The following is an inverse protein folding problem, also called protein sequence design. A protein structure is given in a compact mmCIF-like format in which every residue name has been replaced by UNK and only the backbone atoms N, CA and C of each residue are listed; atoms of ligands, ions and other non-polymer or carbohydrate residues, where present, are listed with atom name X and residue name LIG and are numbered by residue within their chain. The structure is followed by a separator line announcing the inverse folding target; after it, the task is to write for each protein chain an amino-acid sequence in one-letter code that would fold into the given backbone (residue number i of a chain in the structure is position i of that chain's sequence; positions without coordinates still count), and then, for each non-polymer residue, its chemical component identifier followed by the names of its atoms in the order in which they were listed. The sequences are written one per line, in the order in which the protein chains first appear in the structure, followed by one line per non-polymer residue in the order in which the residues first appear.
data_IF_391571070663
#
_entry.id   IF_391571070663
#
_cell.length_a   1.000
_cell.length_b   1.000
_cell.length_c   1.000
_cell.angle_alpha   90.00
_cell.angle_beta   90.00
_cell.angle_gamma   90.00
#
_symmetry.space_group_name_H-M   'P 1'
#
loop_
_entity.id
_entity.type
_entity.pdbx_description
1 polymer ?
#
# COMPACT_ATOMS: atom_id res chain seq x y z
N UNK A 1 20.08 -26.21 25.83
CA UNK A 1 20.61 -26.59 24.28
C UNK A 1 21.05 -25.16 23.94
N UNK A 2 19.87 -24.67 23.38
CA UNK A 2 20.07 -22.94 22.62
C UNK A 2 21.22 -21.96 23.50
N UNK A 3 20.65 -22.12 25.07
CA UNK A 3 21.33 -20.93 25.88
C UNK A 3 22.72 -21.57 26.46
N UNK A 4 23.03 -22.95 26.22
CA UNK A 4 24.18 -23.17 26.44
C UNK A 4 25.35 -22.97 25.13
N UNK A 5 24.06 -23.11 24.18
CA UNK A 5 25.36 -22.31 22.98
C UNK A 5 25.71 -21.53 22.65
N UNK A 6 24.80 -20.31 23.01
CA UNK A 6 25.33 -19.30 23.56
C UNK A 6 25.90 -18.26 24.76
N UNK A 7 26.18 -19.41 25.68
CA UNK A 7 26.97 -19.23 26.83
C UNK A 7 28.40 -19.22 26.36
N UNK A 8 28.52 -20.49 25.39
CA UNK A 8 29.81 -20.80 25.28
C UNK A 8 29.90 -19.88 23.89
N UNK A 9 29.46 -19.49 23.10
CA UNK A 9 30.05 -18.39 22.19
C UNK A 9 30.30 -17.23 22.68
N UNK A 10 29.66 -16.82 23.76
CA UNK A 10 29.99 -15.39 24.33
C UNK A 10 31.37 -15.65 25.35
N UNK A 11 31.67 -17.32 26.04
CA UNK A 11 32.77 -17.23 26.79
C UNK A 11 34.23 -17.31 26.05
N UNK A 12 33.93 -17.29 24.70
CA UNK A 12 34.87 -17.76 22.94
C UNK A 12 35.35 -16.19 22.68
N UNK A 13 34.63 -15.30 23.05
CA UNK A 13 34.28 -14.20 22.42
C UNK A 13 35.32 -13.11 23.51
N UNK A 14 34.86 -13.17 24.75
CA UNK A 14 35.55 -12.20 25.76
C UNK A 14 36.22 -12.73 26.84
N UNK A 15 36.41 -14.06 26.77
CA UNK A 15 37.70 -14.78 27.36
C UNK A 15 37.55 -14.62 29.20
N UNK A 16 38.63 -14.98 29.80
CA UNK A 16 38.28 -14.53 31.42
C UNK A 16 37.77 -12.78 31.73
N UNK A 17 37.19 -11.79 30.88
CA UNK A 17 36.67 -10.73 31.32
C UNK A 17 35.13 -11.20 31.66
N UNK A 18 34.43 -12.35 31.13
CA UNK A 18 33.33 -12.80 31.79
C UNK A 18 33.27 -13.47 33.26
N UNK A 19 34.07 -13.71 33.86
CA UNK A 19 33.96 -13.96 35.14
C UNK A 19 33.53 -12.77 35.94
N UNK A 20 34.26 -12.06 35.64
CA UNK A 20 34.08 -10.60 36.52
C UNK A 20 32.65 -10.29 36.29
N UNK A 21 32.04 -10.33 35.00
CA UNK A 21 30.80 -9.88 34.57
C UNK A 21 29.59 -10.80 35.51
N UNK A 22 29.74 -12.32 35.57
CA UNK A 22 28.82 -13.03 36.44
C UNK A 22 28.68 -12.51 38.04
N UNK A 23 30.15 -12.69 38.55
CA UNK A 23 30.27 -12.35 40.00
C UNK A 23 29.69 -11.31 40.24
N UNK A 24 28.47 -10.09 39.83
CA UNK A 24 27.60 -8.53 39.97
C UNK A 24 26.31 -8.94 40.09
N UNK A 25 25.83 -10.70 39.75
CA UNK A 25 24.91 -10.83 40.29
C UNK A 25 23.55 -10.25 39.08
N UNK A 26 24.08 -10.56 37.98
CA UNK A 26 23.16 -9.82 36.94
C UNK A 26 22.21 -10.35 36.02
N UNK A 27 21.84 -11.87 36.49
CA UNK A 27 21.55 -12.99 35.52
C UNK A 27 19.61 -12.98 35.63
N UNK A 28 19.10 -12.14 36.42
CA UNK A 28 17.61 -12.12 36.44
C UNK A 28 17.14 -10.70 35.82
N UNK A 29 17.75 -9.66 35.27
CA UNK A 29 17.38 -8.57 35.03
C UNK A 29 17.37 -8.00 33.36
N UNK A 30 17.53 -9.54 32.96
CA UNK A 30 17.56 -9.05 31.15
C UNK A 30 16.23 -9.85 30.95
N UNK A 31 14.92 -9.35 31.46
CA UNK A 31 13.50 -9.33 30.87
C UNK A 31 12.80 -7.99 30.75
N UNK A 32 13.18 -7.05 31.02
CA UNK A 32 12.06 -5.85 29.97
C UNK A 32 12.73 -4.72 29.93
N UNK A 33 12.11 -4.02 28.90
CA UNK A 33 12.19 -3.29 27.31
C UNK A 33 13.04 -1.92 27.85
N UNK A 34 12.49 -1.40 29.23
CA UNK A 34 12.75 0.21 29.85
C UNK A 34 13.93 0.06 29.75
N UNK A 35 14.86 -1.04 29.69
CA UNK A 35 16.22 -0.71 30.03
C UNK A 35 16.90 -0.11 28.47
N UNK A 36 16.28 -0.37 27.93
CA UNK A 36 17.75 -0.03 26.36
C UNK A 36 17.67 1.53 25.80
N UNK A 37 16.75 2.57 26.52
CA UNK A 37 17.00 4.31 26.73
C UNK A 37 17.74 4.52 27.87
N UNK A 38 18.30 4.00 28.62
CA UNK A 38 19.43 4.40 29.74
C UNK A 38 20.68 4.03 29.31
N UNK A 39 20.90 2.70 28.44
CA UNK A 39 22.20 3.01 27.61
C UNK A 39 22.62 3.85 26.83
N UNK A 40 22.12 4.33 25.74
CA UNK A 40 21.94 5.30 25.05
C UNK A 40 22.55 7.00 25.43
N UNK A 41 21.91 7.20 26.74
CA UNK A 41 22.02 8.46 27.37
C UNK A 41 23.49 8.52 27.94
N UNK A 42 23.91 7.06 28.41
CA UNK A 42 24.92 6.67 29.11
C UNK A 42 26.82 6.89 27.91
N UNK A 43 26.29 6.35 26.70
CA UNK A 43 27.30 6.30 26.05
C UNK A 43 27.36 7.55 25.08
N UNK A 44 25.78 8.64 24.88
CA UNK A 44 26.70 10.03 24.80
C UNK A 44 27.41 10.78 25.32
N UNK A 45 26.72 10.36 26.81
CA UNK A 45 27.89 11.15 27.93
C UNK A 45 29.10 11.11 28.06
N UNK A 46 29.77 9.74 27.48
CA UNK A 46 31.10 9.26 27.40
C UNK A 46 31.40 9.61 26.18
N UNK A 47 31.23 10.38 25.25
CA UNK A 47 31.53 10.54 24.07
C UNK A 47 31.46 11.63 23.92
N UNK A 48 31.40 12.84 24.86
CA UNK A 48 31.72 14.26 25.18
C UNK A 48 33.53 14.24 26.28
N UNK A 49 33.26 13.53 27.02
CA UNK A 49 34.72 13.16 27.84
C UNK A 49 35.63 12.94 27.12
N UNK A 50 35.42 11.89 26.00
CA UNK A 50 36.61 11.53 25.08
C UNK A 50 37.15 12.44 24.05
N UNK A 51 36.73 13.68 24.11
CA UNK A 51 37.69 14.50 23.36
C UNK A 51 38.80 15.36 23.51
N UNK A 52 39.21 14.31 24.80
CA UNK A 52 40.95 14.90 25.45
C UNK A 52 41.59 13.71 25.06
N UNK A 53 43.10 13.93 25.14
CA UNK A 53 43.66 13.19 25.20
C UNK A 53 43.77 11.65 23.83
N UNK A 54 44.47 11.70 22.88
CA UNK A 54 45.16 11.33 21.95
C UNK A 54 44.98 9.50 21.95
N UNK A 55 44.30 9.74 20.91
CA UNK A 55 45.41 8.79 19.66
C UNK A 55 44.58 8.36 18.21
N UNK A 56 44.61 9.32 17.31
CA UNK A 56 43.97 8.77 16.10
C UNK A 56 44.27 7.60 15.50
N UNK A 57 45.46 7.00 15.07
CA UNK A 57 45.36 5.28 14.82
C UNK A 57 44.69 4.53 15.44
N UNK A 58 44.38 4.59 16.63
CA UNK A 58 43.71 3.07 17.15
C UNK A 58 42.45 3.09 17.19
N UNK A 59 41.57 4.42 16.98
CA UNK A 59 40.54 4.87 16.81
C UNK A 59 39.82 4.17 14.94
N UNK A 60 41.30 3.90 14.31
CA UNK A 60 40.94 3.99 12.72
C UNK A 60 40.88 2.46 13.08
N UNK A 61 42.21 1.83 13.54
CA UNK A 61 42.41 0.14 13.95
C UNK A 61 41.45 -0.15 14.02
N UNK A 62 40.48 0.29 15.39
CA UNK A 62 39.25 -0.43 16.25
C UNK A 62 38.28 -0.27 14.96
N UNK A 63 37.92 0.56 14.37
CA UNK A 63 37.00 0.75 13.43
C UNK A 63 36.99 0.07 12.34
N UNK A 64 38.48 -0.41 11.37
CA UNK A 64 38.65 -1.89 10.69
C UNK A 64 38.01 -3.01 11.38
N UNK A 65 38.84 -3.73 12.28
CA UNK A 65 38.32 -4.70 12.72
C UNK A 65 36.89 -4.96 13.63
N UNK A 66 36.20 -3.97 13.32
CA UNK A 66 34.31 -3.89 13.59
C UNK A 66 34.24 -3.91 12.67
N UNK A 67 34.41 -3.06 11.55
CA UNK A 67 33.81 -3.82 10.05
C UNK A 67 34.14 -4.91 9.27
N UNK A 68 35.24 -5.77 9.72
CA UNK A 68 35.77 -7.27 9.27
C UNK A 68 34.80 -7.87 10.16
N UNK A 69 34.19 -8.14 11.86
CA UNK A 69 33.52 -8.64 11.87
C UNK A 69 32.27 -8.71 11.89
N UNK A 70 31.58 -7.42 11.45
CA UNK A 70 30.33 -7.64 10.60
C UNK A 70 30.08 -7.86 9.82
N UNK A 71 31.07 -8.30 8.75
CA UNK A 71 30.94 -8.84 7.37
C UNK A 71 30.91 -10.34 7.68
N UNK A 72 32.03 -10.69 8.35
CA UNK A 72 31.40 -12.07 8.84
C UNK A 72 30.66 -12.99 9.09
N UNK A 73 29.77 -12.02 10.33
CA UNK A 73 28.27 -11.68 10.84
C UNK A 73 27.53 -12.08 9.76
N UNK A 74 27.32 -11.06 8.71
CA UNK A 74 26.22 -10.99 7.48
C UNK A 74 26.46 -12.56 6.89
N UNK A 75 28.06 -12.89 6.53
CA UNK A 75 28.02 -14.00 5.54
C UNK A 75 27.48 -15.44 6.51
N UNK A 76 27.56 -15.28 7.76
CA UNK A 76 27.41 -16.42 8.61
C UNK A 76 25.73 -16.79 8.79
N UNK A 77 25.10 -15.31 8.82
CA UNK A 77 23.65 -15.14 9.06
C UNK A 77 23.30 -15.96 7.17
N UNK A 78 23.93 -15.33 6.02
CA UNK A 78 23.23 -15.69 4.68
C UNK A 78 23.61 -17.21 4.51
N UNK A 79 24.72 -17.87 5.54
CA UNK A 79 24.88 -19.76 5.49
C UNK A 79 24.04 -20.25 5.97
N UNK A 80 23.30 -19.52 7.39
CA UNK A 80 22.22 -20.25 8.01
C UNK A 80 21.18 -19.92 7.22
N UNK A 81 20.65 -18.88 6.80
CA UNK A 81 19.06 -18.52 6.19
C UNK A 81 18.87 -19.80 4.70
N UNK A 82 20.34 -19.86 3.84
CA UNK A 82 20.21 -20.90 3.18
C UNK A 82 20.09 -22.35 3.66
N UNK A 83 20.52 -22.33 4.13
CA UNK A 83 20.24 -24.30 5.61
C UNK A 83 18.74 -24.22 5.66
N UNK A 84 18.17 -22.85 6.31
CA UNK A 84 16.69 -23.23 6.75
C UNK A 84 15.69 -23.37 5.08
N UNK A 85 16.36 -22.10 4.22
CA UNK A 85 15.52 -22.78 3.29
C UNK A 85 15.64 -24.14 2.13
N UNK A 86 16.38 -25.21 2.51
CA UNK A 86 16.47 -26.36 1.92
C UNK A 86 16.08 -27.42 2.75
N UNK A 87 15.91 -27.35 4.50
CA UNK A 87 15.37 -27.57 5.18
C UNK A 87 13.59 -27.67 4.96
N UNK A 88 13.61 -27.03 4.97
CA UNK A 88 11.88 -26.14 3.83
C UNK A 88 11.86 -26.83 2.76
N UNK A 89 12.31 -27.05 2.13
CA UNK A 89 11.93 -28.04 0.74
C UNK A 89 12.29 -29.58 0.94
N UNK A 90 12.49 -30.32 1.89
CA UNK A 90 12.95 -31.84 2.57
C UNK A 90 11.75 -31.74 2.92
N UNK A 91 10.24 -30.84 3.52
CA UNK A 91 9.52 -31.53 4.40
C UNK A 91 8.47 -32.04 3.07
N UNK A 92 8.44 -32.87 2.92
CA UNK A 92 7.80 -33.97 1.42
C UNK A 92 6.53 -34.30 1.70
N UNK A 93 5.79 -33.98 1.19
CA UNK A 93 4.17 -34.45 0.46
C UNK A 93 3.79 -35.99 1.61
N UNK A 94 4.50 -36.38 2.34
CA UNK A 94 3.85 -37.63 3.02
C UNK A 94 3.08 -37.21 4.29
N UNK A 95 2.80 -36.26 4.91
CA UNK A 95 2.41 -36.03 5.91
C UNK A 95 0.66 -35.80 6.20
N UNK A 96 0.51 -35.03 4.61
CA UNK A 96 -0.96 -34.29 4.13
C UNK A 96 -2.04 -35.68 3.77
N UNK A 97 -0.92 -36.44 3.54
CA UNK A 97 -1.61 -37.98 3.59
C UNK A 97 -2.42 -38.65 4.42
N UNK A 98 -2.01 -38.15 5.74
CA UNK A 98 -2.65 -38.91 7.02
C UNK A 98 -3.60 -37.67 7.66
N UNK A 99 -4.54 -37.06 7.00
CA UNK A 99 -5.45 -36.02 7.46
C UNK A 99 -6.49 -35.92 6.65
N UNK A 100 -7.41 -36.67 5.68
CA UNK A 100 -8.04 -36.92 4.96
C UNK A 100 -8.52 -38.69 4.87
N UNK A 101 -9.52 -38.63 5.46
CA UNK A 101 -10.50 -39.98 5.51
C UNK A 101 -10.59 -40.60 4.15
N UNK A 102 -11.16 -42.36 4.35
CA UNK A 102 -11.00 -42.69 2.89
C UNK A 102 -12.14 -42.26 1.81
N UNK A 103 -13.11 -41.55 2.16
CA UNK A 103 -14.76 -41.77 1.27
C UNK A 103 -14.37 -40.60 0.91
N UNK A 104 -14.07 -40.25 -0.37
CA UNK A 104 -14.69 -38.96 -1.01
C UNK A 104 -13.96 -38.92 -2.57
N UNK A 105 -13.97 -40.60 -2.81
CA UNK A 105 -12.78 -40.76 -3.93
C UNK A 105 -13.53 -41.44 -5.50
N UNK A 106 -14.62 -41.84 -4.97
CA UNK A 106 -16.03 -42.54 -6.62
C UNK A 106 -16.24 -42.14 -7.41
N UNK A 107 -16.89 -40.76 -7.35
CA UNK A 107 -17.64 -40.27 -8.20
C UNK A 107 -16.77 -38.72 -9.03
N UNK A 108 -16.29 -39.10 -10.02
CA UNK A 108 -16.27 -37.79 -11.12
C UNK A 108 -15.68 -38.28 -12.14
N UNK A 109 -15.62 -38.07 -13.43
CA UNK A 109 -14.74 -38.53 -14.49
C UNK A 109 -14.08 -37.73 -14.86
N UNK A 110 -12.77 -38.04 -15.71
CA UNK A 110 -11.48 -37.31 -15.57
C UNK A 110 -11.98 -36.10 -16.81
N UNK A 111 -11.55 -34.99 -16.10
CA UNK A 111 -10.77 -33.65 -17.32
C UNK A 111 -9.57 -33.14 -16.75
N UNK A 112 -8.46 -32.62 -17.52
CA UNK A 112 -7.14 -32.49 -17.07
C UNK A 112 -6.98 -30.89 -16.07
N UNK A 113 -7.22 -31.15 -15.11
CA UNK A 113 -6.83 -29.69 -14.65
C UNK A 113 -5.53 -29.34 -14.17
N UNK A 114 -5.46 -27.91 -15.02
CA UNK A 114 -4.62 -27.15 -14.73
C UNK A 114 -4.14 -25.85 -13.58
N UNK A 115 -4.29 -26.38 -12.48
CA UNK A 115 -3.69 -25.66 -11.46
C UNK A 115 -2.64 -25.34 -11.42
N UNK A 116 -2.56 -23.37 -11.21
CA UNK A 116 -1.12 -22.79 -10.78
C UNK A 116 -1.43 -22.41 -9.66
N UNK A 117 -0.38 -22.84 -8.76
CA UNK A 117 0.12 -22.80 -7.21
C UNK A 117 0.44 -21.49 -6.75
N UNK A 118 -0.47 -20.95 -6.09
CA UNK A 118 -0.26 -19.99 -5.19
C UNK A 118 0.53 -20.23 -3.66
N UNK A 119 1.69 -19.82 -3.65
CA UNK A 119 2.45 -20.18 -2.45
C UNK A 119 2.21 -18.40 -1.94
N UNK A 120 1.75 -18.76 -0.37
CA UNK A 120 1.98 -17.75 0.75
C UNK A 120 2.52 -18.29 1.68
N UNK A 121 3.81 -17.33 2.09
CA UNK A 121 4.61 -17.72 2.98
C UNK A 121 4.51 -16.60 4.09
N UNK A 122 4.66 -17.02 5.40
CA UNK A 122 4.55 -15.95 6.70
C UNK A 122 6.07 -16.14 6.71
N UNK A 123 5.89 -14.75 7.58
CA UNK A 123 8.07 -14.59 8.45
C UNK A 123 7.05 -15.18 9.74
N UNK A 124 8.54 -15.62 10.06
CA UNK A 124 8.63 -15.93 11.59
C UNK A 124 9.06 -14.33 12.50
N UNK A 125 9.13 -13.08 12.02
CA UNK A 125 9.57 -11.94 12.66
C UNK A 125 8.30 -11.23 12.56
N UNK A 126 7.00 -11.72 12.18
CA UNK A 126 5.72 -10.79 12.13
C UNK A 126 5.93 -9.81 10.90
N UNK A 127 6.84 -9.35 10.77
CA UNK A 127 6.82 -8.43 9.53
C UNK A 127 6.44 -9.46 8.00
N UNK A 128 5.11 -8.90 7.56
CA UNK A 128 4.98 -9.42 5.99
C UNK A 128 4.32 -10.80 5.86
N UNK A 129 3.44 -10.86 4.51
CA UNK A 129 2.62 -12.25 4.07
C UNK A 129 2.87 -11.48 2.79
N UNK A 130 4.01 -12.90 2.03
CA UNK A 130 4.53 -12.75 0.21
C UNK A 130 3.49 -13.39 -0.35
N UNK A 131 3.26 -13.11 -1.35
CA UNK A 131 2.80 -13.63 -2.14
C UNK A 131 3.13 -14.27 -4.25
N UNK A 132 3.18 -15.27 -4.37
CA UNK A 132 3.89 -15.43 -5.11
C UNK A 132 3.01 -16.22 -6.31
N UNK A 133 2.79 -15.67 -7.68
CA UNK A 133 2.32 -16.54 -8.58
C UNK A 133 3.19 -16.08 -9.77
N UNK A 134 3.66 -17.83 -10.22
CA UNK A 134 4.28 -18.21 -11.03
C UNK A 134 3.30 -18.67 -12.47
N UNK A 135 4.13 -18.04 -13.35
CA UNK A 135 3.26 -18.66 -14.84
C UNK A 135 3.45 -19.65 -14.70
N UNK A 136 3.10 -20.98 -15.62
CA UNK A 136 3.80 -22.53 -16.27
C UNK A 136 4.18 -22.28 -17.50
N UNK A 137 5.09 -22.12 -17.83
CA UNK A 137 5.92 -21.94 -19.26
C UNK A 137 6.36 -23.72 -19.70
N UNK A 138 6.45 -24.10 -20.34
CA UNK A 138 6.65 -26.00 -20.89
C UNK A 138 6.94 -25.35 -22.45
N UNK A 139 8.64 -25.16 -23.05
CA UNK A 139 8.65 -25.56 -24.28
C UNK A 139 9.50 -25.33 -24.86
N UNK A 140 10.96 -25.65 -24.86
CA UNK A 140 12.23 -25.08 -25.75
C UNK A 140 13.54 -25.10 -24.92
N UNK A 141 14.49 -25.60 -25.03
CA UNK A 141 15.77 -25.80 -24.74
C UNK A 141 16.16 -24.42 -25.83
N UNK A 142 16.85 -23.05 -24.82
CA UNK A 142 17.43 -22.03 -25.85
C UNK A 142 18.59 -22.10 -24.56
N UNK A 143 19.87 -22.32 -24.96
CA UNK A 143 21.44 -21.98 -24.15
C UNK A 143 21.14 -20.64 -23.04
N UNK A 144 21.50 -20.31 -22.16
CA UNK A 144 22.68 -19.39 -21.68
C UNK A 144 22.80 -17.99 -22.26
N UNK A 145 22.00 -17.20 -22.26
CA UNK A 145 21.78 -15.91 -21.46
C UNK A 145 21.44 -14.83 -21.31
N UNK A 146 20.60 -14.68 -20.50
CA UNK A 146 19.38 -13.89 -20.06
C UNK A 146 19.91 -12.77 -18.85
N UNK A 147 20.01 -11.47 -19.04
CA UNK A 147 20.00 -10.61 -18.14
C UNK A 147 18.55 -10.41 -17.30
N UNK A 148 18.78 -10.06 -15.90
CA UNK A 148 17.79 -10.02 -15.13
C UNK A 148 17.31 -8.58 -15.64
N UNK A 149 15.59 -9.30 -16.22
CA UNK A 149 14.54 -8.10 -16.78
C UNK A 149 13.98 -7.86 -15.66
N UNK A 150 13.58 -6.41 -15.48
CA UNK A 150 13.38 -5.51 -14.08
C UNK A 150 11.90 -5.60 -14.11
N UNK A 151 11.27 -5.88 -13.16
CA UNK A 151 9.85 -5.91 -12.67
C UNK A 151 9.51 -4.51 -12.06
N UNK A 152 8.38 -3.73 -12.80
CA UNK A 152 8.13 -2.44 -12.71
C UNK A 152 6.67 -1.99 -12.51
N UNK A 153 5.62 -1.63 -11.66
CA UNK A 153 4.77 -1.35 -11.46
C UNK A 153 4.08 -0.22 -10.77
N UNK A 154 3.80 1.32 -11.30
CA UNK A 154 3.64 2.69 -11.05
C UNK A 154 4.35 3.11 -9.71
N UNK A 155 5.43 4.44 -10.40
CA UNK A 155 6.04 5.54 -9.11
C UNK A 155 5.10 6.76 -8.94
N UNK A 156 4.81 6.57 -7.89
CA UNK A 156 4.20 8.41 -6.86
C UNK A 156 5.27 8.68 -6.22
N UNK A 157 5.57 9.92 -6.13
CA UNK A 157 6.35 10.57 -5.08
C UNK A 157 5.72 11.80 -3.99
N UNK A 158 6.28 10.03 -2.74
CA UNK A 158 5.64 10.46 -1.63
C UNK A 158 6.80 11.00 -0.65
N UNK A 159 7.63 12.14 -0.54
CA UNK A 159 8.57 11.99 0.24
C UNK A 159 8.47 12.32 1.82
N UNK A 160 7.91 10.99 2.66
CA UNK A 160 7.98 11.22 3.86
C UNK A 160 9.35 11.16 4.52
N UNK A 161 9.42 11.74 5.77
CA UNK A 161 10.92 11.83 6.40
C UNK A 161 11.28 10.61 6.87
N UNK A 162 10.79 9.69 7.49
CA UNK A 162 11.19 8.14 7.55
C UNK A 162 11.96 7.86 5.95
N UNK A 163 12.80 7.24 6.16
CA UNK A 163 13.39 6.25 4.81
C UNK A 163 12.81 4.93 4.90
N UNK A 164 12.09 4.55 5.83
CA UNK A 164 11.63 3.12 6.41
C UNK A 164 10.52 2.27 6.37
N UNK A 165 9.87 3.19 5.11
CA UNK A 165 8.76 2.26 4.73
C UNK A 165 8.62 2.37 3.26
N UNK A 166 9.67 2.96 2.53
CA UNK A 166 9.71 2.99 0.94
C UNK A 166 9.74 1.51 0.45
N UNK A 167 9.86 0.85 0.07
CA UNK A 167 9.97 -0.32 -0.89
C UNK A 167 11.26 -0.93 -1.35
N UNK A 168 12.41 -1.31 -1.02
CA UNK A 168 13.52 -1.56 -1.68
C UNK A 168 13.59 -1.88 -3.16
N UNK A 169 12.60 -1.94 -3.65
CA UNK A 169 12.55 -2.17 -5.30
C UNK A 169 12.55 -0.89 -6.32
N UNK A 170 13.11 -1.45 -7.40
CA UNK A 170 12.91 -0.30 -8.51
C UNK A 170 11.86 0.46 -8.83
N UNK A 171 11.86 1.44 -9.15
CA UNK A 171 10.63 2.25 -10.04
C UNK A 171 9.75 1.73 -11.60
N UNK A 172 8.54 2.21 -12.09
CA UNK A 172 7.87 0.93 -11.90
C UNK A 172 6.62 1.07 -12.74
N UNK A 173 6.28 -0.06 -13.26
CA UNK A 173 5.00 0.42 -14.70
C UNK A 173 4.21 -1.04 -15.29
N UNK A 174 2.73 -1.21 -14.93
CA UNK A 174 2.41 -2.13 -15.83
C UNK A 174 2.29 -2.01 -17.13
N UNK A 175 2.36 -3.17 -18.06
CA UNK A 175 2.85 -2.67 -19.59
C UNK A 175 1.32 -3.24 -20.03
N UNK A 176 0.19 -3.79 -19.29
CA UNK A 176 -0.65 -4.87 -19.74
C UNK A 176 -2.39 -3.82 -19.42
N UNK A 177 -1.78 -2.73 -18.52
CA UNK A 177 -2.70 -1.78 -18.13
C UNK A 177 -2.92 -2.82 -16.55
N UNK A 178 -3.20 -1.67 -15.75
CA UNK A 178 -3.68 -2.16 -13.84
C UNK A 178 -4.59 -2.72 -13.84
N UNK A 179 -5.88 -2.55 -15.03
CA UNK A 179 -7.58 -2.97 -14.46
C UNK A 179 -7.21 -4.46 -14.98
N UNK A 180 -5.92 -5.33 -14.87
CA UNK A 180 -6.40 -6.71 -14.77
C UNK A 180 -6.14 -7.03 -13.47
N UNK A 181 -5.56 -6.27 -12.23
CA UNK A 181 -5.49 -6.65 -11.43
C UNK A 181 -6.92 -6.45 -10.25
N UNK A 182 -7.80 -5.71 -10.57
CA UNK A 182 -9.34 -5.74 -10.04
C UNK A 182 -10.33 -6.46 -10.50
N UNK A 183 -9.78 -6.64 -12.06
CA UNK A 183 -10.93 -7.69 -12.96
C UNK A 183 -10.56 -9.06 -12.48
N UNK A 184 -9.46 -9.27 -11.85
CA UNK A 184 -8.89 -10.64 -11.52
C UNK A 184 -9.29 -10.93 -9.87
N UNK A 185 -9.53 -9.51 -8.82
CA UNK A 185 -10.02 -9.94 -7.99
C UNK A 185 -11.51 -9.97 -7.99
N UNK A 186 -12.09 -9.03 -9.23
CA UNK A 186 -13.49 -9.24 -8.82
C UNK A 186 -14.28 -10.66 -9.52
N UNK A 187 -13.23 -12.01 -9.88
CA UNK A 187 -13.69 -12.96 -10.19
C UNK A 187 -14.62 -13.74 -8.93
N UNK A 188 -15.92 -14.38 -8.91
CA UNK A 188 -16.43 -15.00 -8.01
C UNK A 188 -17.55 -14.47 -6.95
N UNK A 189 -16.78 -12.43 -7.09
CA UNK A 189 -17.62 -11.80 -6.18
C UNK A 189 -19.07 -11.58 -6.67
N UNK A 190 -20.18 -10.90 -5.56
CA UNK A 190 -21.21 -10.67 -6.57
C UNK A 190 -21.48 -8.92 -6.14
N UNK A 191 -21.07 -8.47 -7.08
CA UNK A 191 -20.60 -7.08 -7.46
C UNK A 191 -21.84 -6.50 -8.60
N UNK A 192 -22.57 -5.46 -7.64
CA UNK A 192 -23.57 -4.72 -8.26
C UNK A 192 -23.32 -3.33 -8.78
N UNK A 193 -22.86 -3.55 -10.35
CA UNK A 193 -22.34 -2.45 -11.05
C UNK A 193 -24.00 -1.15 -11.29
N UNK A 194 -23.64 -0.30 -11.50
CA UNK A 194 -24.54 0.81 -11.65
C UNK A 194 -25.29 1.15 -10.11
N UNK A 195 -25.07 0.61 -9.03
CA UNK A 195 -25.81 0.22 -7.77
C UNK A 195 -25.01 1.75 -7.04
N UNK A 196 -25.05 3.09 -7.21
CA UNK A 196 -24.65 4.31 -6.61
C UNK A 196 -25.66 4.48 -5.32
N UNK A 197 -24.90 4.26 -4.69
CA UNK A 197 -25.19 4.56 -2.75
C UNK A 197 -25.65 5.91 -2.48
N UNK A 198 -26.63 6.12 -2.13
CA UNK A 198 -27.22 7.32 -1.73
C UNK A 198 -27.61 7.56 0.21
N UNK A 199 -27.69 6.41 0.62
CA UNK A 199 -27.83 6.27 2.43
C UNK A 199 -27.21 5.40 2.73
N UNK A 200 -26.95 5.54 3.98
CA UNK A 200 -26.47 4.28 4.93
C UNK A 200 -26.88 4.66 6.18
N UNK A 201 -27.68 3.98 6.97
CA UNK A 201 -28.39 4.27 8.15
C UNK A 201 -27.97 2.93 9.18
N UNK A 202 -27.72 3.24 10.08
CA UNK A 202 -26.94 1.97 11.13
C UNK A 202 -27.09 2.42 12.69
N UNK A 203 -28.08 1.09 13.31
CA UNK A 203 -27.96 1.03 14.38
C UNK A 203 -27.69 -0.07 15.04
N UNK A 204 -28.41 -0.48 16.42
CA UNK A 204 -27.47 -0.98 17.30
C UNK A 204 -27.67 -2.59 16.71
N UNK A 205 -28.98 -2.74 16.06
CA UNK A 205 -29.44 -3.81 14.71
C UNK A 205 -28.65 -4.58 14.00
N UNK A 206 -28.23 -3.36 13.17
CA UNK A 206 -27.28 -3.50 12.11
C UNK A 206 -27.72 -2.51 10.81
N UNK A 207 -27.48 -2.88 9.38
CA UNK A 207 -26.91 -1.51 8.52
C UNK A 207 -28.46 -1.47 7.58
N UNK A 208 -28.69 -0.58 7.06
CA UNK A 208 -29.12 -0.23 5.63
C UNK A 208 -28.70 0.26 4.76
N UNK A 209 -28.60 -0.39 3.82
CA UNK A 209 -27.80 0.72 2.64
C UNK A 209 -28.94 0.71 1.29
N UNK A 210 -29.11 2.27 1.03
CA UNK A 210 -30.25 2.48 0.00
C UNK A 210 -29.18 3.01 -1.26
N UNK A 211 -29.20 2.27 -2.46
CA UNK A 211 -28.95 2.72 -3.51
C UNK A 211 -29.87 3.21 -4.83
N UNK A 212 -29.58 3.82 -5.39
CA UNK A 212 -30.15 3.98 -7.08
C UNK A 212 -29.14 3.29 -7.67
N UNK A 213 -29.56 3.53 -9.56
CA UNK A 213 -29.10 3.14 -10.39
C UNK A 213 -28.63 4.52 -11.36
N UNK A 214 -27.75 5.53 -11.50
CA UNK A 214 -27.18 6.56 -11.93
C UNK A 214 -27.76 6.92 -13.33
N UNK A 215 -28.22 5.98 -14.16
CA UNK A 215 -29.16 5.95 -15.31
C UNK A 215 -30.14 6.43 -14.98
N UNK A 216 -31.25 5.48 -14.20
CA UNK A 216 -32.68 5.80 -13.67
C UNK A 216 -32.53 5.98 -12.24
N UNK A 217 -32.79 7.26 -11.75
CA UNK A 217 -32.14 7.75 -10.56
C UNK A 217 -33.53 7.90 -9.92
N UNK A 218 -34.58 7.43 -10.41
CA UNK A 218 -36.15 7.29 -9.98
C UNK A 218 -36.25 5.94 -8.94
N UNK A 219 -35.41 5.17 -9.20
CA UNK A 219 -35.91 3.88 -8.79
C UNK A 219 -34.87 3.41 -6.99
N UNK A 220 -35.35 3.38 -6.33
CA UNK A 220 -34.09 2.62 -4.95
C UNK A 220 -34.28 1.72 -4.81
N UNK A 221 -33.02 0.83 -4.93
CA UNK A 221 -33.38 -0.61 -4.04
C UNK A 221 -32.57 -0.26 -2.51
N UNK A 222 -33.02 -1.56 -1.72
CA UNK A 222 -32.31 -1.37 -0.06
C UNK A 222 -31.90 -2.89 -0.08
N UNK A 223 -30.66 -2.69 0.17
CA UNK A 223 -30.11 -3.74 1.48
C UNK A 223 -29.78 -3.36 3.13
N UNK A 224 -29.78 -4.92 3.44
CA UNK A 224 -29.77 -5.02 5.02
C UNK A 224 -28.23 -6.00 5.02
N UNK A 225 -27.78 -5.46 6.03
CA UNK A 225 -26.62 -6.44 6.57
C UNK A 225 -26.25 -6.04 7.74
N UNK A 226 -25.27 -6.95 8.44
CA UNK A 226 -25.06 -6.73 10.10
C UNK A 226 -23.75 -5.69 10.32
N UNK A 227 -22.95 -5.50 9.37
CA UNK A 227 -22.24 -3.83 9.11
C UNK A 227 -21.80 -3.71 7.43
N UNK A 228 -21.45 -2.68 7.79
CA UNK A 228 -20.70 -1.95 6.24
C UNK A 228 -19.51 -1.70 6.01
N UNK A 229 -18.77 -2.15 4.88
CA UNK A 229 -17.31 -1.54 4.57
C UNK A 229 -17.27 -0.16 3.64
N UNK A 230 -17.03 0.89 4.13
CA UNK A 230 -17.41 2.03 3.30
C UNK A 230 -16.00 2.19 2.61
N UNK A 231 -15.54 1.97 1.25
CA UNK A 231 -14.73 2.35 0.62
C UNK A 231 -14.67 3.47 -0.25
N UNK A 232 -15.54 4.36 0.27
CA UNK A 232 -15.97 5.89 -0.51
C UNK A 232 -14.74 6.90 -0.75
N UNK A 233 -14.33 7.16 -1.84
CA UNK A 233 -13.56 7.76 -1.99
C UNK A 233 -13.61 9.22 -1.39
N UNK A 234 -12.04 10.13 -0.88
CA UNK A 234 -12.16 11.03 0.57
C UNK A 234 -12.61 12.09 -0.29
N UNK A 235 -12.83 12.09 -1.28
CA UNK A 235 -13.55 13.39 -1.97
C UNK A 235 -14.73 13.26 -2.27
N UNK A 236 -15.48 11.52 -1.88
CA UNK A 236 -16.90 11.66 -2.03
C UNK A 236 -17.30 11.64 0.03
N UNK A 237 -16.38 11.38 0.11
CA UNK A 237 -16.57 11.46 2.20
C UNK A 237 -16.41 13.16 2.24
N UNK A 238 -15.78 13.67 1.61
CA UNK A 238 -15.50 15.36 1.84
C UNK A 238 -17.21 16.04 1.68
N UNK A 239 -17.57 15.22 0.46
CA UNK A 239 -19.46 15.81 -0.07
C UNK A 239 -20.41 15.46 1.45
N UNK A 240 -19.78 13.76 2.03
CA UNK A 240 -20.86 13.41 2.82
C UNK A 240 -20.80 14.07 4.02
N UNK A 241 -19.55 14.44 4.52
CA UNK A 241 -19.29 15.56 5.58
C UNK A 241 -19.39 17.10 6.00
N UNK A 242 -20.15 17.18 4.64
CA UNK A 242 -20.70 19.18 4.28
C UNK A 242 -21.76 18.63 4.64
N UNK A 243 -22.23 19.91 5.15
CA UNK A 243 -23.81 19.99 5.43
C UNK A 243 -24.24 20.74 4.14
N UNK A 244 -25.48 19.79 3.63
CA UNK A 244 -26.22 20.50 2.55
C UNK A 244 -25.88 20.15 1.02
N UNK A 245 -24.52 19.60 1.15
CA UNK A 245 -24.31 18.88 -0.18
C UNK A 245 -25.60 18.37 -1.33
N UNK A 246 -26.19 19.08 -2.62
CA UNK A 246 -26.88 18.87 -3.08
C UNK A 246 -26.33 17.92 -4.34
N UNK A 247 -24.83 17.49 -4.36
CA UNK A 247 -23.94 17.05 -5.23
C UNK A 247 -24.49 15.35 -5.59
N UNK A 248 -24.54 15.68 -6.92
CA UNK A 248 -24.19 13.97 -7.36
C UNK A 248 -23.54 12.94 -7.11
N UNK A 249 -23.93 11.61 -5.91
CA UNK A 249 -22.71 11.01 -5.45
C UNK A 249 -22.77 11.53 -3.78
N UNK A 250 -23.07 12.56 -3.49
CA UNK A 250 -23.40 12.74 -2.03
C UNK A 250 -24.09 11.62 -1.23
N UNK A 251 -23.46 11.00 -0.04
CA UNK A 251 -23.38 9.64 0.75
C UNK A 251 -24.25 10.59 2.29
N UNK A 252 -25.71 10.10 2.26
CA UNK A 252 -26.15 10.40 3.44
C UNK A 252 -25.61 9.22 4.81
N UNK A 253 -25.40 9.51 5.28
CA UNK A 253 -25.45 8.67 7.07
C UNK A 253 -26.20 8.92 7.93
N UNK A 254 -26.85 7.81 8.28
CA UNK A 254 -28.21 8.46 9.50
C UNK A 254 -27.68 7.19 10.81
N UNK A 255 -27.26 7.64 12.11
CA UNK A 255 -27.30 8.74 12.06
C UNK A 255 -25.99 9.48 11.34
N UNK A 256 -25.95 10.79 11.32
CA UNK A 256 -24.28 10.96 11.11
C UNK A 256 -23.18 10.66 11.48
N UNK A 257 -22.62 10.86 10.77
CA UNK A 257 -20.99 10.47 10.88
C UNK A 257 -20.37 11.28 12.48
N UNK A 258 -19.56 10.73 13.56
CA UNK A 258 -18.87 11.30 14.71
C UNK A 258 -18.22 12.52 14.08
N UNK A 259 -18.30 13.67 14.98
CA UNK A 259 -17.27 14.70 14.96
C UNK A 259 -15.54 14.52 14.74
N UNK A 260 -15.30 14.06 15.56
CA UNK A 260 -13.89 13.29 15.16
C UNK A 260 -13.82 12.90 13.88
N UNK A 261 -14.60 11.96 13.27
CA UNK A 261 -14.42 11.33 12.08
C UNK A 261 -14.35 12.56 10.89
N UNK A 262 -15.96 13.23 11.36
CA UNK A 262 -16.04 14.41 9.99
C UNK A 262 -15.05 15.47 9.82
N UNK A 263 -14.18 15.64 10.95
CA UNK A 263 -13.41 16.64 10.99
C UNK A 263 -11.56 15.76 10.50
N UNK A 264 -11.99 14.74 10.64
CA UNK A 264 -10.65 14.27 9.97
C UNK A 264 -10.70 13.95 8.30
N UNK A 265 -11.53 13.55 8.10
CA UNK A 265 -12.29 14.20 6.80
C UNK A 265 -12.29 15.42 6.06
N UNK A 266 -12.24 16.35 6.94
CA UNK A 266 -12.06 17.79 6.42
C UNK A 266 -10.74 18.32 6.63
N UNK A 267 -9.97 17.68 7.27
CA UNK A 267 -8.54 18.13 7.75
C UNK A 267 -7.53 17.04 6.68
N UNK A 268 -7.83 16.33 5.93
CA UNK A 268 -6.90 15.31 5.38
C UNK A 268 -7.27 15.91 3.62
N UNK A 269 -6.12 16.25 3.34
CA UNK A 269 -6.18 16.92 1.78
C UNK A 269 -6.41 15.54 1.15
N UNK A 270 -7.35 16.23 -0.64
CA UNK A 270 -7.50 15.03 -1.40
C UNK A 270 -7.00 16.11 -2.66
N UNK A 271 -6.50 15.51 -3.08
CA UNK A 271 -5.51 16.50 -4.65
C UNK A 271 -5.92 15.94 -6.16
N UNK A 272 -5.42 16.63 -6.58
CA UNK A 272 -5.69 16.15 -7.89
C UNK A 272 -4.64 16.63 -9.12
N UNK A 273 -4.85 14.66 -10.07
CA UNK A 273 -3.68 14.75 -10.80
C UNK A 273 -3.79 14.01 -12.30
N UNK A 274 -4.13 15.02 -13.09
CA UNK A 274 -4.49 14.49 -15.05
C UNK A 274 -3.66 14.10 -15.02
N UNK A 275 -4.00 13.11 -16.87
CA UNK A 275 -3.65 12.61 -17.71
C UNK A 275 -4.00 12.71 -18.93
N UNK A 276 -3.58 13.07 -20.24
CA UNK A 276 -3.55 13.21 -21.21
C UNK A 276 -2.90 11.69 -22.03
N UNK A 277 -3.96 10.17 -22.97
CA UNK A 277 -3.19 9.83 -23.25
C UNK A 277 -3.35 10.54 -25.04
N UNK A 278 -2.18 9.92 -25.57
CA UNK A 278 -1.67 10.03 -26.77
C UNK A 278 -1.74 9.58 -28.00
N UNK A 279 -2.24 8.51 -28.91
CA UNK A 279 -1.84 7.60 -28.96
C UNK A 279 -1.47 8.01 -30.69
N UNK A 280 -0.13 7.63 -31.49
CA UNK A 280 -0.15 7.90 -32.56
C UNK A 280 0.09 6.47 -33.55
N UNK A 281 0.37 6.88 -35.14
CA UNK A 281 0.46 5.83 -35.78
C UNK A 281 1.93 5.15 -35.68
N UNK A 282 2.76 6.21 -35.23
CA UNK A 282 4.37 5.72 -35.32
C UNK A 282 4.65 6.47 -34.07
N UNK A 283 6.30 5.75 -33.74
CA UNK A 283 7.30 6.42 -32.81
C UNK A 283 8.00 7.44 -33.05
N UNK A 284 7.80 8.95 -32.78
CA UNK A 284 8.83 10.08 -32.94
C UNK A 284 9.98 10.61 -31.88
N UNK A 285 9.83 10.35 -30.98
CA UNK A 285 10.69 10.48 -29.63
C UNK A 285 11.39 9.17 -29.83
N UNK A 286 12.63 9.27 -28.62
CA UNK A 286 13.95 8.10 -28.65
C UNK A 286 12.63 6.98 -27.63
N UNK A 287 12.72 6.22 -28.07
CA UNK A 287 12.46 4.62 -27.56
C UNK A 287 12.86 4.15 -26.63
N UNK A 288 14.11 5.18 -26.33
CA UNK A 288 15.07 4.39 -24.55
C UNK A 288 14.88 5.49 -23.71
N UNK A 289 14.21 6.19 -23.82
CA UNK A 289 13.67 7.38 -22.69
C UNK A 289 12.62 7.13 -22.18
N UNK A 290 12.35 6.48 -21.03
CA UNK A 290 10.89 6.37 -20.42
C UNK A 290 10.12 7.45 -20.01
N UNK A 291 10.55 8.65 -19.74
CA UNK A 291 10.20 9.90 -19.72
C UNK A 291 11.33 11.25 -20.06
N UNK A 292 10.11 12.51 -20.70
CA UNK A 292 10.86 13.51 -21.10
C UNK A 292 10.20 14.97 -20.23
N UNK A 293 10.54 15.53 -20.07
CA UNK A 293 10.00 17.02 -19.09
C UNK A 293 10.02 17.83 -19.95
N UNK A 294 9.12 18.71 -19.95
CA UNK A 294 8.89 20.08 -20.30
C UNK A 294 8.84 20.84 -19.58
N UNK A 295 9.45 22.31 -19.34
CA UNK A 295 9.80 23.33 -18.60
C UNK A 295 8.50 24.66 -18.69
N UNK A 296 7.50 24.90 -18.26
CA UNK A 296 6.71 25.95 -18.33
C UNK A 296 6.92 27.39 -18.32
N UNK A 297 6.74 27.57 -18.69
CA UNK A 297 7.35 29.59 -18.32
C UNK A 297 6.94 30.37 -17.93
N UNK A 298 6.14 29.59 -16.71
CA UNK A 298 5.55 30.37 -15.65
C UNK A 298 5.27 29.87 -14.26
N UNK A 299 6.06 30.06 -13.63
CA UNK A 299 5.19 29.63 -11.97
C UNK A 299 3.52 28.79 -12.02
N UNK A 300 2.79 29.91 -12.30
CA UNK A 300 1.30 29.35 -12.35
C UNK A 300 1.48 28.09 -13.38
N UNK A 301 2.22 28.12 -14.85
CA UNK A 301 1.38 27.06 -15.84
C UNK A 301 2.67 25.99 -15.24
N UNK A 302 3.51 25.59 -14.16
CA UNK A 302 4.60 24.44 -14.16
C UNK A 302 4.15 23.49 -14.34
N UNK A 303 2.97 23.48 -13.58
CA UNK A 303 2.65 21.75 -13.46
C UNK A 303 1.64 21.38 -15.22
N UNK A 304 1.90 22.71 -15.96
CA UNK A 304 1.13 21.88 -17.22
C UNK A 304 1.66 20.81 -18.11
N UNK A 305 1.36 20.37 -18.34
CA UNK A 305 1.69 19.12 -19.39
C UNK A 305 3.38 19.16 -19.33
N UNK A 306 4.04 19.05 -17.43
CA UNK A 306 5.31 19.07 -17.92
C UNK A 306 6.14 17.90 -17.87
N UNK A 307 5.52 16.85 -17.81
CA UNK A 307 6.48 15.51 -18.09
C UNK A 307 5.68 14.56 -19.01
N UNK A 308 5.94 14.30 -19.42
CA UNK A 308 5.86 13.12 -20.65
C UNK A 308 6.27 11.80 -20.69
N UNK A 309 5.61 10.64 -20.64
CA UNK A 309 5.85 8.90 -20.32
C UNK A 309 5.70 8.49 -22.05
N UNK A 310 6.84 7.52 -21.83
CA UNK A 310 6.96 6.62 -22.77
C UNK A 310 7.28 5.02 -22.29
N UNK A 311 5.64 4.62 -21.99
CA UNK A 311 5.59 3.30 -21.60
C UNK A 311 5.14 2.15 -22.04
N UNK A 312 4.53 2.24 -23.17
CA UNK A 312 3.99 0.73 -23.89
C UNK A 312 4.69 0.44 -24.80
N UNK A 313 4.29 -0.65 -25.21
CA UNK A 313 4.71 -1.00 -26.99
C UNK A 313 4.46 -0.35 -28.20
N UNK A 314 3.16 -0.09 -27.86
CA UNK A 314 2.38 0.93 -28.79
C UNK A 314 2.74 2.48 -29.29
N UNK A 315 2.59 2.79 -29.78
CA UNK A 315 3.21 4.56 -29.80
C UNK A 315 2.27 5.24 -28.74
N UNK A 316 2.41 5.31 -27.81
CA UNK A 316 1.29 6.07 -26.85
C UNK A 316 2.42 6.71 -26.03
N UNK A 317 2.03 8.30 -25.86
CA UNK A 317 2.40 9.04 -24.81
C UNK A 317 1.38 9.20 -24.01
N UNK A 318 2.06 9.67 -22.57
CA UNK A 318 1.20 10.25 -21.44
C UNK A 318 1.48 11.39 -20.95
N UNK A 319 0.85 12.57 -21.44
CA UNK A 319 1.06 13.83 -20.42
C UNK A 319 0.93 14.12 -19.75
N UNK A 320 1.50 14.23 -17.98
CA UNK A 320 0.88 14.86 -16.57
C UNK A 320 0.12 16.25 -16.37
N UNK A 321 -0.63 16.32 -15.93
CA UNK A 321 -0.95 17.96 -15.54
C UNK A 321 -1.40 17.71 -13.99
N UNK A 322 -0.53 18.36 -13.36
CA UNK A 322 -0.37 18.82 -11.87
C UNK A 322 -0.84 20.21 -11.19
N UNK A 323 -0.95 19.89 -9.78
CA UNK A 323 -0.77 21.20 -9.23
C UNK A 323 -2.05 22.02 -9.93
N UNK A 324 -2.14 23.38 -9.04
CA UNK A 324 -3.07 24.11 -9.60
C UNK A 324 -3.41 24.24 -11.36
N UNK A 325 -2.53 23.66 -12.17
CA UNK A 325 -3.21 23.45 -13.50
C UNK A 325 -4.11 22.59 -13.63
N UNK A 326 -4.00 21.80 -12.88
CA UNK A 326 -4.85 20.24 -12.61
C UNK A 326 -6.14 20.63 -12.68
N UNK A 327 -6.77 21.22 -11.87
CA UNK A 327 -8.04 21.92 -11.94
C UNK A 327 -8.04 23.15 -12.55
N UNK A 328 -7.80 23.89 -13.18
CA UNK A 328 -7.68 24.75 -14.30
C UNK A 328 -8.03 24.20 -15.43
N UNK A 329 -6.93 23.23 -15.96
CA UNK A 329 -7.30 22.44 -17.33
C UNK A 329 -8.62 21.51 -17.23
N UNK A 330 -9.38 21.20 -16.53
CA UNK A 330 -10.66 20.45 -16.46
C UNK A 330 -11.46 21.07 -16.73
N UNK A 331 -11.42 22.38 -16.90
CA UNK A 331 -12.85 23.37 -17.39
C UNK A 331 -12.29 23.68 -18.75
N UNK A 332 -11.22 23.28 -19.56
CA UNK A 332 -10.82 23.33 -21.04
C UNK A 332 -11.16 22.15 -21.89
N UNK A 333 -11.43 22.61 -22.76
CA UNK A 333 -12.01 21.08 -24.17
C UNK A 333 -10.60 20.27 -24.22
N UNK A 334 -10.86 18.92 -24.95
CA UNK A 334 -9.90 17.83 -24.98
C UNK A 334 -9.11 18.32 -26.22
N UNK A 335 -9.96 19.05 -27.83
CA UNK A 335 -9.10 19.68 -28.24
C UNK A 335 -8.23 20.52 -28.20
N UNK A 336 -8.45 21.46 -27.35
CA UNK A 336 -7.40 22.37 -26.79
C UNK A 336 -6.41 21.95 -25.92
N UNK A 337 -6.82 21.18 -25.35
CA UNK A 337 -5.66 20.14 -24.59
C UNK A 337 -4.49 19.79 -25.14
N UNK A 338 -5.06 18.53 -25.88
CA UNK A 338 -4.09 17.95 -27.27
C UNK A 338 -3.92 19.25 -27.85
N UNK A 339 -4.22 20.21 -28.69
CA UNK A 339 -3.96 21.46 -29.20
C UNK A 339 -2.40 21.80 -28.31
N UNK A 340 -2.19 22.21 -27.15
CA UNK A 340 -0.94 22.26 -26.36
C UNK A 340 -0.07 20.98 -26.32
N UNK A 341 -0.59 19.96 -25.85
CA UNK A 341 0.36 18.57 -26.02
C UNK A 341 1.09 18.59 -27.52
N UNK A 342 0.76 18.98 -28.70
CA UNK A 342 0.85 18.95 -29.57
C UNK A 342 1.93 20.49 -30.49
N UNK A 343 1.62 20.99 -30.24
CA UNK A 343 2.39 22.34 -29.34
C UNK A 343 3.44 21.88 -28.97
N UNK A 344 3.44 21.65 -27.53
CA UNK A 344 4.80 21.31 -26.66
C UNK A 344 5.93 20.34 -27.79
N UNK A 345 4.96 19.30 -28.03
CA UNK A 345 5.71 17.84 -28.58
C UNK A 345 6.51 18.61 -30.03
N UNK A 346 5.70 19.30 -30.56
CA UNK A 346 6.73 20.23 -32.04
C UNK A 346 7.40 21.39 -31.85
N UNK A 347 7.64 22.03 -30.21
CA UNK A 347 8.44 22.45 -30.16
C UNK A 347 10.39 22.09 -29.89
N UNK A 348 9.95 20.45 -29.12
CA UNK A 348 10.81 19.10 -28.63
C UNK A 348 11.31 18.45 -30.12
N UNK A 349 9.94 18.14 -30.95
CA UNK A 349 10.94 17.23 -31.95
C UNK A 349 10.75 17.64 -33.15
N UNK A 350 10.29 19.09 -33.48
CA UNK A 350 10.05 19.98 -34.93
C UNK A 350 8.88 20.03 -35.47
N UNK A 351 8.51 20.30 -36.23
CA UNK A 351 7.24 20.26 -36.35
C UNK A 351 6.62 19.66 -37.63
N UNK A 352 7.13 19.11 -38.24
CA UNK A 352 7.01 18.59 -39.34
C UNK A 352 7.01 16.45 -38.65
N UNK A 353 7.97 16.01 -37.55
CA UNK A 353 8.25 14.92 -36.70
C UNK A 353 6.86 14.75 -36.33
N UNK A 354 5.94 15.58 -35.99
CA UNK A 354 5.03 15.17 -34.73
C UNK A 354 3.67 14.98 -35.72
N UNK A 355 3.16 13.94 -36.04
CA UNK A 355 1.67 13.56 -36.65
C UNK A 355 0.96 13.81 -35.61
N UNK A 356 -0.62 13.98 -36.26
CA UNK A 356 -1.77 14.39 -35.28
C UNK A 356 -1.80 12.76 -34.62
N UNK A 357 -2.51 12.75 -33.21
CA UNK A 357 -2.73 11.25 -32.56
C UNK A 357 -3.78 10.65 -33.03
N UNK A 358 -3.85 9.67 -33.50
CA UNK A 358 -4.97 9.03 -33.85
C UNK A 358 -6.57 9.03 -33.42
N UNK A 359 -6.22 8.60 -31.43
CA UNK A 359 -7.07 8.77 -30.78
C UNK A 359 -6.16 9.51 -29.27
N UNK A 360 -6.87 10.15 -28.61
CA UNK A 360 -7.13 11.01 -27.27
C UNK A 360 -7.59 10.47 -26.42
N UNK A 361 -7.24 11.04 -24.84
CA UNK A 361 -8.11 10.67 -23.60
C UNK A 361 -7.28 11.68 -22.69
N UNK A 362 -8.44 12.44 -22.18
CA UNK A 362 -7.88 13.36 -21.13
C UNK A 362 -8.87 12.46 -19.79
N UNK A 363 -7.97 12.65 -18.92
CA UNK A 363 -8.73 12.37 -17.23
C UNK A 363 -9.21 13.67 -16.88
N UNK A 364 -10.28 13.84 -15.93
CA UNK A 364 -10.80 14.80 -15.10
C UNK A 364 -10.92 14.19 -13.87
N UNK A 365 -9.94 13.98 -12.95
CA UNK A 365 -10.53 12.89 -11.33
C UNK A 365 -11.49 14.30 -10.92
N UNK A 366 -11.45 15.19 -10.39
CA UNK A 366 -12.05 15.92 -9.85
C UNK A 366 -13.25 16.27 -10.41
N UNK A 367 -14.17 16.55 -11.09
CA UNK A 367 -15.05 16.35 -11.88
C UNK A 367 -16.10 15.31 -11.68
N UNK A 368 -14.73 14.15 -12.09
CA UNK A 368 -15.55 12.44 -11.47
C UNK A 368 -16.04 12.66 -10.62
N UNK A 369 -17.72 12.35 -10.73
CA UNK A 369 -18.81 12.21 -9.20
C UNK A 369 -18.46 11.27 -8.33
N UNK A 370 -17.60 10.04 -8.40
CA UNK A 370 -17.49 8.78 -8.23
C UNK A 370 -16.01 8.70 -7.47
N UNK A 371 -14.74 9.73 -7.78
CA UNK A 371 -14.10 10.15 -7.64
C UNK A 371 -13.20 11.17 -6.47
N UNK A 372 -14.04 12.33 -7.25
CA UNK A 372 -14.09 13.93 -6.76
C UNK A 372 -12.47 14.35 -6.30
N UNK A 373 -11.29 13.36 -6.83
CA UNK A 373 -9.99 14.30 -6.65
C UNK A 373 -9.37 13.09 -7.17
N UNK A 374 -7.87 12.52 -7.23
CA UNK A 374 -6.79 11.58 -7.42
C UNK A 374 -6.94 11.15 -6.34
N UNK A 375 -6.18 11.48 -5.31
CA UNK A 375 -5.64 10.27 -4.19
C UNK A 375 -5.63 11.35 -2.85
N UNK A 376 -5.48 11.41 -1.57
CA UNK A 376 -4.95 11.54 -0.52
C UNK A 376 -3.65 12.64 -0.23
N UNK A 377 -3.58 13.47 0.35
CA UNK A 377 -1.81 13.88 0.52
C UNK A 377 -1.83 14.71 2.25
N UNK A 378 -1.35 14.85 3.00
CA UNK A 378 -1.00 15.67 4.39
C UNK A 378 -0.87 16.87 3.94
N UNK A 379 -2.39 17.37 4.41
CA UNK A 379 -2.77 19.21 4.20
C UNK A 379 -2.12 19.71 5.01
N UNK A 380 -1.97 21.08 5.11
CA UNK A 380 -1.35 21.84 6.29
C UNK A 380 -2.52 22.20 7.11
N UNK A 381 -2.00 21.57 8.64
CA UNK A 381 -2.97 21.61 9.67
C UNK A 381 -2.99 19.86 10.19
N UNK A 382 -3.10 19.08 8.71
CA UNK A 382 -3.57 17.67 9.12
C UNK A 382 -2.11 16.68 9.88
N UNK A 383 -2.30 15.38 10.47
CA UNK A 383 -1.08 14.71 10.31
C UNK A 383 -1.89 13.30 10.21
N UNK A 384 -0.35 12.31 10.43
CA UNK A 384 -0.80 11.01 9.82
C UNK A 384 -1.48 10.43 10.64
N UNK A 385 -1.84 10.94 11.69
CA UNK A 385 -3.02 10.56 12.66
C UNK A 385 -4.41 10.57 12.31
N UNK A 386 -4.42 11.92 11.07
CA UNK A 386 -6.20 11.66 10.60
C UNK A 386 -6.34 10.11 10.13
N UNK A 387 -5.22 9.29 9.17
CA UNK A 387 -5.47 8.14 8.90
C UNK A 387 -5.93 7.31 9.48
N UNK A 388 -5.32 7.29 10.88
CA UNK A 388 -5.84 6.22 11.63
C UNK A 388 -6.85 6.95 12.16
N UNK A 389 -7.61 8.31 12.35
CA UNK A 389 -8.97 8.52 12.95
C UNK A 389 -9.82 7.78 11.64
N UNK A 390 -9.53 7.71 10.45
CA UNK A 390 -10.63 7.55 9.11
C UNK A 390 -10.05 5.95 9.07
N UNK A 391 -9.40 5.37 9.78
CA UNK A 391 -9.63 3.65 9.65
C UNK A 391 -10.06 2.79 10.91
N UNK A 392 -10.48 4.35 11.60
CA UNK A 392 -11.34 3.75 13.34
C UNK A 392 -13.19 3.33 12.82
N UNK A 393 -13.59 2.21 12.98
CA UNK A 393 -14.71 2.09 12.69
C UNK A 393 -15.76 2.66 13.62
N UNK A 394 -16.74 2.81 13.40
CA UNK A 394 -18.08 3.81 13.96
C UNK A 394 -19.06 2.97 14.37
N UNK A 395 -19.10 2.83 15.89
CA UNK A 395 -20.37 2.28 16.70
C UNK A 395 -21.46 3.55 16.49
N UNK A 396 -22.93 2.60 16.16
CA UNK A 396 -23.69 3.13 16.48
C UNK A 396 -24.28 3.57 17.83
N UNK A 397 -24.64 5.25 17.85
CA UNK A 397 -25.21 6.14 19.05
C UNK A 397 -26.01 5.01 19.98
N UNK A 398 -26.52 5.22 21.11
CA UNK A 398 -27.24 4.37 22.14
C UNK A 398 -29.03 5.78 21.60
N UNK A 399 -30.03 4.82 22.79
CA UNK A 399 -31.06 5.29 22.40
C UNK A 399 -31.27 6.90 22.50
N UNK A 400 -30.73 7.37 22.91
CA UNK A 400 -30.30 8.74 23.33
C UNK A 400 -30.10 9.46 22.12
N UNK A 401 -29.16 8.94 21.63
CA UNK A 401 -28.57 9.50 20.59
C UNK A 401 -26.62 10.10 20.71
N UNK A 402 -26.80 9.74 21.79
CA UNK A 402 -25.29 9.78 22.49
C UNK A 402 -24.48 8.78 21.96
N UNK A 403 -22.99 9.20 21.38
CA UNK A 403 -21.56 8.54 21.04
C UNK A 403 -21.44 7.44 22.09
N UNK A 404 -21.22 6.54 21.88
CA UNK A 404 -20.33 5.30 22.71
C UNK A 404 -19.39 5.06 22.15
N UNK A 405 -18.56 4.20 23.14
CA UNK A 405 -17.47 4.13 23.01
C UNK A 405 -17.29 2.44 23.31
N UNK A 406 -18.16 2.15 23.69
CA UNK A 406 -17.85 0.13 23.59
C UNK A 406 -19.27 -0.20 22.48
N UNK A 407 -19.38 -1.39 22.53
CA UNK A 407 -20.36 -2.02 21.46
C UNK A 407 -19.65 -2.51 20.25
N UNK A 408 -20.75 -3.45 19.31
CA UNK A 408 -20.42 -3.46 18.34
C UNK A 408 -20.69 -2.36 16.87
N UNK A 409 -19.28 -2.04 16.47
CA UNK A 409 -19.40 -1.75 15.10
C UNK A 409 -20.19 -1.42 14.04
N UNK A 410 -20.78 -0.41 13.44
CA UNK A 410 -21.67 -1.06 12.17
C UNK A 410 -21.21 -0.47 10.89
N UNK A 411 -20.34 0.64 11.22
CA UNK A 411 -19.53 0.94 10.20
C UNK A 411 -18.04 1.13 9.93
N UNK A 412 -17.22 0.44 9.07
CA UNK A 412 -16.08 -0.33 9.20
C UNK A 412 -15.42 1.08 7.54
N UNK A 413 -14.49 1.46 7.70
CA UNK A 413 -13.83 2.28 6.62
C UNK A 413 -12.50 1.28 6.18
N UNK A 414 -12.27 1.49 4.77
CA UNK A 414 -11.00 1.07 4.19
C UNK A 414 -10.86 1.93 3.12
N UNK A 415 -9.64 1.71 1.91
CA UNK A 415 -9.28 3.09 1.24
C UNK A 415 -7.73 3.20 1.56
N UNK A 416 -7.10 3.93 0.14
CA UNK A 416 -6.27 4.80 0.43
C UNK A 416 -5.71 5.61 1.14
N UNK A 417 -7.06 6.28 1.54
CA UNK A 417 -7.07 7.34 2.90
C UNK A 417 -7.28 6.61 4.36
N UNK A 418 -7.29 5.10 4.53
CA UNK A 418 -7.07 5.24 5.60
C UNK A 418 -6.43 4.14 6.13
N UNK A 419 -4.82 4.37 5.65
CA UNK A 419 -3.57 3.72 5.33
C UNK A 419 -2.37 4.38 5.97
N UNK A 420 -2.04 5.07 7.23
CA UNK A 420 -1.22 5.81 7.63
C UNK A 420 0.48 5.61 7.10
N UNK A 421 0.62 4.78 7.06
CA UNK A 421 1.81 4.04 6.52
C UNK A 421 1.92 3.87 4.59
N UNK A 422 0.94 3.71 4.12
CA UNK A 422 1.38 3.46 2.61
C UNK A 422 -0.28 4.59 1.81
N UNK A 423 -0.61 5.73 2.28
CA UNK A 423 -1.62 6.34 1.70
C UNK A 423 -1.44 6.65 -0.06
N UNK A 424 -2.30 7.16 -0.66
CA UNK A 424 -1.99 7.40 -1.74
C UNK A 424 -1.86 6.44 -2.94
N UNK A 425 -1.96 4.86 -2.42
CA UNK A 425 -1.47 4.16 -3.10
C UNK A 425 -2.54 2.63 -3.62
N UNK A 426 -2.15 2.22 -4.26
CA UNK A 426 -3.02 0.57 -5.12
C UNK A 426 -2.81 -0.28 -3.88
N UNK A 427 -1.51 -0.81 -3.69
CA UNK A 427 -1.16 -1.11 -2.54
C UNK A 427 -1.40 -1.21 -1.03
N UNK A 428 -1.76 -0.20 -0.80
CA UNK A 428 -2.44 0.76 0.66
C UNK A 428 -3.82 0.22 0.79
N UNK A 429 -4.07 0.92 -0.38
CA UNK A 429 -6.17 0.22 -0.28
C UNK A 429 -6.34 -1.04 -0.22
N UNK A 430 -5.31 -1.62 -0.89
CA UNK A 430 -5.47 -3.57 -0.95
C UNK A 430 -5.23 -3.77 0.52
N UNK A 431 -4.31 -3.35 1.42
CA UNK A 431 -3.92 -3.50 2.65
C UNK A 431 -4.50 -3.12 3.41
N UNK A 432 -5.26 -2.50 3.42
CA UNK A 432 -6.59 -1.49 4.01
C UNK A 432 -7.85 -2.53 3.77
N UNK A 433 -8.10 -3.05 2.63
CA UNK A 433 -9.41 -3.76 2.64
C UNK A 433 -8.56 -5.77 3.84
N UNK A 434 -7.65 -6.20 3.20
CA UNK A 434 -7.11 -7.05 4.68
C UNK A 434 -7.68 -6.68 6.11
N UNK A 435 -7.03 -5.62 6.14
CA UNK A 435 -7.07 -4.87 7.49
C UNK A 435 -8.62 -4.98 8.33
N UNK A 436 -9.11 -4.67 7.18
CA UNK A 436 -11.09 -4.36 7.69
C UNK A 436 -11.63 -5.88 7.46
N UNK A 437 -11.48 -6.67 6.59
CA UNK A 437 -11.49 -7.81 6.42
C UNK A 437 -11.73 -8.67 7.63
N UNK A 438 -10.31 -8.35 8.15
CA UNK A 438 -9.57 -9.13 9.25
C UNK A 438 -10.91 -8.91 10.80
N UNK A 439 -10.76 -7.48 10.85
CA UNK A 439 -11.34 -6.71 11.98
C UNK A 439 -12.94 -7.25 12.14
N UNK A 440 -13.93 -7.25 11.05
CA UNK A 440 -14.98 -7.41 10.61
C UNK A 440 -15.14 -9.08 10.86
N UNK A 441 -14.25 -9.93 10.50
CA UNK A 441 -14.22 -11.37 11.03
C UNK A 441 -14.30 -11.67 12.18
N UNK A 442 -13.28 -11.01 13.30
CA UNK A 442 -13.05 -11.04 14.23
C UNK A 442 -14.12 -10.45 14.82
N UNK A 443 -15.07 -9.74 14.65
CA UNK A 443 -16.44 -9.26 15.74
C UNK A 443 -17.02 -10.17 14.85
N UNK A 444 -17.61 -10.46 13.82
CA UNK A 444 -18.89 -11.33 13.88
C UNK A 444 -18.97 -12.58 14.28
N UNK A 445 -17.70 -13.27 13.60
CA UNK A 445 -17.23 -14.76 14.03
C UNK A 445 -16.29 -15.11 15.17
N UNK A 446 -16.02 -13.85 16.02
CA UNK A 446 -15.35 -14.35 17.20
C UNK A 446 -13.69 -14.50 16.64
N UNK A 447 -12.48 -14.63 17.70
CA UNK A 447 -11.09 -14.70 17.32
C UNK A 447 -10.54 -15.81 17.86
N UNK A 448 -10.59 -16.89 17.56
CA UNK A 448 -10.21 -18.19 18.18
C UNK A 448 -8.80 -18.14 18.54
N UNK A 449 -8.08 -17.17 18.02
CA UNK A 449 -6.60 -17.39 18.66
C UNK A 449 -6.28 -16.11 20.20
N UNK A 450 -7.59 -15.53 20.26
CA UNK A 450 -7.28 -14.55 21.41
C UNK A 450 -7.10 -15.57 22.68
N UNK A 451 -6.28 -15.78 23.76
CA UNK A 451 -6.58 -16.34 25.14
C UNK A 451 -7.61 -16.27 25.64
N UNK A 452 -8.15 -17.07 26.27
CA UNK A 452 -9.42 -16.71 26.97
C UNK A 452 -8.86 -15.94 28.27
N UNK A 453 -9.56 -15.54 28.57
CA UNK A 453 -9.24 -15.28 30.22
C UNK A 453 -9.10 -15.83 31.20
N UNK A 454 -8.23 -15.83 31.65
CA UNK A 454 -7.69 -17.03 32.99
C UNK A 454 -8.96 -17.17 34.08
N UNK A 455 -9.48 -17.66 34.65
CA UNK A 455 -10.62 -18.37 35.27
C UNK A 455 -10.05 -18.00 36.87
#
# INVERSE_FOLDING_TARGET
MVADQIHSAIFDIFGNEYADLVGLGLSERIRDESTYKGIDETVENKHSILKHKENKRLVKKRREQLRGGWRTVKHLQSKYLAKLQLAFNFLDVTHIKKWIGPSYYSKLPFLPWRLGYLAIGYSARGDGIWVFLQPTDEVGRIKNEYRKEEVIGTSGFVRFKDRNLELQMSHAIMRNGYSCVPVALAEGLDIKLNAAVRKVEYNSRGVEVTVYNPRNPSTTNTYHADVVLCTLPLGVLKLSAAPSSSQLNTVQFSPPLPDWKTSAIQRLGFGNLNKVVLCFERIFWNPQANLFGHVGSTTASRGELFLFWNLYKAPVLLALVAGEAAAIMENVTDDVIVGRCIAVLRGIFGQSGVPQPKETVVTRWRADPWSRGSYSFVAVGSSGSDYDLLASPVIPPNAQGVSVTSGPARVFFAGEHTIRNYPATVHGAFLSGLREASRIADQIIGNPCQPQPAE
#
